data_IF_776521533925
#
_entry.id   IF_776521533925
#
_cell.length_a   1.000
_cell.length_b   1.000
_cell.length_c   1.000
_cell.angle_alpha   90.00
_cell.angle_beta   90.00
_cell.angle_gamma   90.00
#
_symmetry.space_group_name_H-M   'P 1'
#
loop_
_entity.id
_entity.type
_entity.pdbx_description
1 polymer ?
#
# COMPACT_ATOMS: atom_id res chain seq x y z
N UNK A 1 -11.99 -8.55 17.24
CA UNK A 1 -12.69 -8.45 15.60
C UNK A 1 -13.75 -7.81 15.56
N UNK A 2 -13.63 -7.36 13.97
CA UNK A 2 -14.16 -6.59 14.01
C UNK A 2 -14.96 -7.68 11.95
N UNK A 3 -16.58 -7.37 12.40
CA UNK A 3 -17.26 -8.01 12.10
C UNK A 3 -17.41 -8.45 9.86
N UNK A 4 -16.98 -9.13 9.33
CA UNK A 4 -17.69 -9.44 8.14
C UNK A 4 -17.13 -8.57 6.91
N UNK A 5 -16.05 -8.40 6.76
CA UNK A 5 -15.70 -8.14 5.44
C UNK A 5 -14.66 -10.01 4.94
N UNK A 6 -15.41 -10.35 3.45
CA UNK A 6 -15.54 -11.67 2.75
C UNK A 6 -15.15 -10.98 1.91
N UNK A 7 -13.44 -11.95 1.53
CA UNK A 7 -12.61 -11.79 0.76
C UNK A 7 -12.97 -12.72 -0.41
N UNK A 8 -12.80 -12.14 -1.64
CA UNK A 8 -13.11 -12.91 -3.05
C UNK A 8 -11.99 -12.72 -3.96
N UNK A 9 -12.21 -12.90 -5.00
CA UNK A 9 -11.40 -13.51 -6.10
C UNK A 9 -11.28 -12.28 -6.80
N UNK A 10 -11.70 -11.28 -7.10
CA UNK A 10 -12.04 -9.59 -7.46
C UNK A 10 -10.80 -8.96 -6.71
N UNK A 11 -10.80 -9.91 -4.97
CA UNK A 11 -10.35 -8.63 -4.25
C UNK A 11 -9.10 -9.22 -4.20
N UNK A 12 -8.71 -10.40 -3.90
CA UNK A 12 -7.42 -10.81 -3.56
C UNK A 12 -6.15 -11.22 -4.91
N UNK A 13 -6.97 -11.39 -6.26
CA UNK A 13 -6.15 -11.56 -7.12
C UNK A 13 -6.19 -10.44 -7.85
N UNK A 14 -4.58 -10.02 -8.51
CA UNK A 14 -4.37 -8.86 -9.19
C UNK A 14 -3.29 -8.72 -9.80
N UNK A 15 -3.31 -8.45 -11.33
CA UNK A 15 -4.07 -8.06 -12.10
C UNK A 15 -5.20 -8.80 -12.13
N UNK A 16 -6.66 -8.77 -12.20
CA UNK A 16 -7.54 -9.89 -12.69
C UNK A 16 -7.44 -10.94 -13.77
N UNK A 17 -6.76 -9.87 -15.15
CA UNK A 17 -6.70 -10.91 -16.52
C UNK A 17 -5.57 -9.89 -16.85
N UNK A 18 -4.45 -10.67 -17.06
CA UNK A 18 -2.90 -10.51 -17.97
C UNK A 18 -2.32 -11.35 -17.61
N UNK A 19 -1.41 -11.42 -18.47
CA UNK A 19 -0.01 -12.67 -18.28
C UNK A 19 -0.37 -13.95 -18.60
N UNK A 20 1.30 -14.48 -18.20
CA UNK A 20 0.87 -16.09 -17.56
C UNK A 20 1.62 -16.31 -16.28
N UNK A 21 1.03 -15.32 -15.34
CA UNK A 21 1.24 -15.43 -14.15
C UNK A 21 0.13 -14.70 -13.60
N UNK A 22 -0.66 -15.74 -12.02
CA UNK A 22 -1.21 -15.62 -11.54
C UNK A 22 -0.58 -14.88 -9.92
N UNK A 23 -1.35 -13.79 -9.65
CA UNK A 23 -0.89 -12.89 -8.05
C UNK A 23 -1.74 -13.25 -7.07
N UNK A 24 -1.66 -13.96 -5.97
CA UNK A 24 -2.43 -13.64 -4.71
C UNK A 24 -1.76 -12.66 -3.65
N UNK A 25 -2.95 -12.33 -3.12
CA UNK A 25 -2.67 -11.05 -2.31
C UNK A 25 -2.63 -11.84 -0.80
N UNK A 26 -1.60 -11.87 0.27
CA UNK A 26 -1.77 -12.95 1.26
C UNK A 26 -2.06 -12.03 2.61
N UNK A 27 -1.19 -10.70 2.25
CA UNK A 27 -1.60 -9.83 3.54
C UNK A 27 -2.35 -8.29 3.18
N UNK A 28 -2.86 -7.46 3.51
CA UNK A 28 -3.41 -6.16 3.11
C UNK A 28 -3.33 -5.56 4.55
N UNK A 29 -2.25 -3.94 3.73
CA UNK A 29 -3.10 -3.19 4.58
C UNK A 29 -3.87 -1.91 4.15
N UNK A 30 -4.51 -1.12 5.14
CA UNK A 30 -6.00 -0.50 4.43
C UNK A 30 -5.78 0.57 5.27
N UNK A 31 -5.36 1.45 4.61
CA UNK A 31 -5.61 3.02 5.22
C UNK A 31 -6.67 3.85 4.56
N UNK A 32 -8.21 3.95 4.97
CA UNK A 32 -9.25 4.21 4.49
C UNK A 32 -9.56 5.80 4.51
N UNK A 33 -10.06 5.88 3.59
CA UNK A 33 -10.56 7.44 3.17
C UNK A 33 -9.76 8.35 2.90
N UNK A 34 -8.40 8.14 2.21
CA UNK A 34 -7.56 9.44 1.97
C UNK A 34 -7.90 10.38 1.11
N UNK A 35 -8.04 11.75 1.50
CA UNK A 35 -8.13 12.89 0.78
C UNK A 35 -6.78 13.55 0.57
N UNK A 36 -6.96 14.58 -0.52
CA UNK A 36 -5.51 15.62 -0.82
C UNK A 36 -5.33 16.48 0.26
N UNK A 37 -4.36 16.48 0.30
CA UNK A 37 -4.32 17.45 2.30
C UNK A 37 -3.26 17.71 2.65
N UNK A 38 -2.84 18.62 3.62
CA UNK A 38 -1.89 18.03 4.68
C UNK A 38 -2.04 17.25 6.11
N UNK A 39 -0.90 16.44 5.76
CA UNK A 39 -0.46 15.59 7.57
C UNK A 39 0.55 15.36 8.03
N UNK A 40 0.90 15.32 9.32
CA UNK A 40 2.20 14.50 9.65
C UNK A 40 2.57 13.57 8.59
N UNK A 41 3.92 14.03 8.55
CA UNK A 41 4.37 12.80 7.78
C UNK A 41 4.84 11.15 8.10
N UNK A 42 5.10 10.16 7.83
CA UNK A 42 5.43 8.86 8.52
C UNK A 42 6.60 9.10 9.42
N UNK A 43 6.72 8.40 10.82
CA UNK A 43 8.02 8.46 11.22
C UNK A 43 8.93 7.61 10.39
N UNK A 44 8.49 6.27 9.91
CA UNK A 44 9.16 5.36 9.19
C UNK A 44 9.99 5.99 8.12
N UNK A 45 9.49 7.04 7.65
CA UNK A 45 10.80 7.96 6.30
C UNK A 45 11.83 8.79 7.35
N UNK A 46 13.27 8.59 6.54
CA UNK A 46 14.01 9.35 7.53
C UNK A 46 14.12 10.72 7.00
N UNK A 47 14.66 11.29 7.88
CA UNK A 47 14.74 12.57 8.63
C UNK A 47 13.46 13.10 8.37
N UNK A 48 11.87 12.64 8.53
CA UNK A 48 10.63 13.10 9.16
C UNK A 48 10.59 13.51 10.40
N UNK A 49 11.55 13.04 10.93
CA UNK A 49 11.04 13.89 12.87
C UNK A 49 11.56 15.48 12.93
N UNK A 50 11.35 15.91 13.72
CA UNK A 50 11.64 17.20 13.72
C UNK A 50 10.98 18.04 15.16
N UNK A 51 12.00 19.09 15.71
CA UNK A 51 11.67 19.44 16.98
C UNK A 51 11.33 21.03 16.17
N UNK A 52 11.85 22.22 15.11
CA UNK A 52 11.47 23.30 14.81
C UNK A 52 11.04 23.23 13.20
N UNK A 53 10.35 24.20 12.69
CA UNK A 53 9.89 24.16 11.47
C UNK A 53 10.54 24.48 10.47
N UNK A 54 12.26 25.18 10.83
CA UNK A 54 13.37 25.38 10.50
C UNK A 54 13.85 23.69 9.57
N UNK A 55 13.64 22.92 10.54
CA UNK A 55 14.28 21.12 10.40
C UNK A 55 13.48 20.68 8.97
N UNK A 56 12.56 21.50 8.68
CA UNK A 56 11.66 20.82 7.05
C UNK A 56 11.81 22.22 6.33
N UNK A 57 12.51 21.76 5.23
CA UNK A 57 12.58 22.66 3.76
C UNK A 57 11.50 22.72 3.33
N UNK A 58 10.62 23.56 3.08
CA UNK A 58 9.07 23.66 1.90
C UNK A 58 9.82 23.11 0.90
N UNK A 59 8.51 22.70 0.11
CA UNK A 59 9.64 22.53 -1.01
C UNK A 59 9.93 20.88 -1.10
N UNK A 60 10.55 21.11 -0.11
CA UNK A 60 11.96 19.38 -0.30
C UNK A 60 10.51 18.56 -0.49
N UNK A 61 10.93 17.52 -1.55
CA UNK A 61 10.37 15.99 -1.83
C UNK A 61 11.41 15.08 -1.44
N UNK A 62 10.91 14.10 -0.34
CA UNK A 62 11.97 13.27 -0.08
C UNK A 62 11.49 11.75 -1.47
N UNK A 63 12.20 11.12 -1.81
CA UNK A 63 12.18 9.93 -2.89
C UNK A 63 11.49 8.69 -2.39
N UNK A 64 11.62 8.91 -0.99
CA UNK A 64 11.25 8.27 0.45
C UNK A 64 9.69 8.12 0.84
N UNK A 65 9.33 9.29 0.84
CA UNK A 65 8.40 10.15 1.36
C UNK A 65 7.13 9.86 0.64
N UNK A 66 6.12 9.91 1.42
CA UNK A 66 4.82 10.52 1.29
C UNK A 66 4.12 11.65 0.46
N UNK A 67 5.28 13.12 0.11
CA UNK A 67 4.63 13.58 -0.31
C UNK A 67 5.95 15.17 -0.05
N UNK A 68 5.52 16.40 -0.22
CA UNK A 68 6.28 17.37 -0.87
C UNK A 68 5.74 18.13 0.97
N UNK A 69 7.05 18.55 1.34
CA UNK A 69 7.21 19.09 2.68
C UNK A 69 6.45 20.50 2.81
N UNK A 70 5.78 21.26 3.81
CA UNK A 70 5.00 22.58 3.83
C UNK A 70 6.23 23.68 4.41
N UNK A 71 6.70 22.63 5.03
CA UNK A 71 7.61 23.47 6.43
C UNK A 71 7.73 23.75 7.26
N UNK A 72 6.40 22.78 8.18
CA UNK A 72 5.98 23.49 9.06
C UNK A 72 6.09 21.64 10.10
N UNK A 73 6.60 21.60 11.63
CA UNK A 73 7.17 20.65 12.30
C UNK A 73 5.73 20.61 13.18
N UNK A 74 5.06 19.68 13.15
CA UNK A 74 3.50 19.50 13.68
C UNK A 74 3.43 18.09 14.37
N UNK A 75 2.81 18.06 15.29
CA UNK A 75 2.48 16.85 16.19
C UNK A 75 2.02 15.61 15.43
N UNK A 76 2.74 14.92 15.77
CA UNK A 76 2.47 13.29 15.18
C UNK A 76 0.94 12.79 15.77
N UNK A 77 0.33 12.11 15.42
CA UNK A 77 -1.45 10.89 15.29
C UNK A 77 -1.05 10.94 17.13
N UNK A 78 0.12 10.66 17.36
CA UNK A 78 -0.09 9.91 18.99
C UNK A 78 1.73 9.67 19.88
N UNK A 79 1.34 10.27 20.71
CA UNK A 79 2.83 10.65 21.30
C UNK A 79 2.91 11.53 21.08
N UNK A 80 4.16 12.62 22.01
CA UNK A 80 5.23 13.45 21.84
C UNK A 80 5.94 13.61 20.87
N UNK A 81 5.77 12.92 19.68
CA UNK A 81 6.78 13.10 18.41
C UNK A 81 5.98 13.89 17.58
N UNK A 82 6.65 14.79 16.82
CA UNK A 82 6.71 15.81 15.49
C UNK A 82 7.45 15.09 14.16
N UNK A 83 6.70 15.79 13.62
CA UNK A 83 7.02 15.31 12.09
C UNK A 83 7.13 16.52 10.84
N UNK A 84 7.60 15.99 10.00
CA UNK A 84 7.25 17.46 8.93
C UNK A 84 5.98 17.47 8.77
N UNK A 85 5.14 18.22 8.24
CA UNK A 85 3.85 18.28 7.69
C UNK A 85 4.22 18.13 6.12
N UNK A 86 3.30 17.36 5.62
CA UNK A 86 3.62 16.98 3.75
C UNK A 86 2.22 17.01 3.33
N UNK A 87 2.03 17.74 2.00
CA UNK A 87 1.26 17.95 1.17
C UNK A 87 1.50 16.57 0.38
N UNK A 88 -0.08 15.96 0.90
CA UNK A 88 -0.22 14.04 0.08
C UNK A 88 -1.16 13.77 0.49
N UNK A 89 -1.45 12.34 -0.23
CA UNK A 89 -2.69 11.81 0.35
C UNK A 89 -2.62 11.51 1.64
N UNK A 90 -3.37 12.13 2.37
CA UNK A 90 -3.69 12.06 3.70
C UNK A 90 -5.08 11.20 4.74
N UNK A 91 -4.52 10.52 5.59
CA UNK A 91 -3.56 10.22 6.51
C UNK A 91 -2.62 9.68 5.53
N UNK A 92 -1.37 9.35 5.81
CA UNK A 92 -0.16 8.74 5.29
C UNK A 92 -0.27 7.57 6.03
N UNK A 93 0.01 6.49 5.27
CA UNK A 93 0.13 5.12 5.54
C UNK A 93 1.21 4.91 6.69
N UNK A 94 0.76 4.71 7.74
CA UNK A 94 2.56 4.44 9.34
C UNK A 94 1.80 3.24 9.54
N UNK A 95 1.89 1.83 9.22
CA UNK A 95 1.29 0.86 10.03
C UNK A 95 0.03 0.85 11.49
N UNK A 96 -0.15 2.42 11.68
CA UNK A 96 -1.99 2.15 12.36
C UNK A 96 -2.75 1.95 11.55
N UNK A 97 -2.67 1.04 10.19
CA UNK A 97 -3.29 0.58 9.46
C UNK A 97 -3.95 -0.60 9.60
N UNK A 98 -5.75 -0.96 9.19
CA UNK A 98 -6.62 -2.07 9.13
C UNK A 98 -5.39 -3.14 8.84
N UNK A 99 -5.09 -4.40 9.20
CA UNK A 99 -4.28 -5.12 8.70
C UNK A 99 -4.90 -6.69 8.81
N UNK A 100 -5.12 -6.92 7.31
CA UNK A 100 -5.73 -8.41 7.22
C UNK A 100 -4.83 -9.04 6.88
N UNK A 101 -4.67 -10.78 7.54
CA UNK A 101 -4.00 -11.46 7.13
C UNK A 101 -4.61 -12.48 6.30
N UNK A 102 -5.11 -12.76 4.66
CA UNK A 102 -5.53 -13.59 3.49
C UNK A 102 -4.54 -14.50 3.80
N UNK A 103 -3.35 -14.94 4.31
CA UNK A 103 -2.57 -16.09 4.14
C UNK A 103 -3.03 -17.22 4.85
N UNK A 104 -4.06 -17.69 6.09
CA UNK A 104 -4.45 -18.21 6.47
C UNK A 104 -5.72 -19.01 5.24
N UNK A 105 -6.22 -18.42 4.75
CA UNK A 105 -6.98 -18.90 3.63
C UNK A 105 -6.42 -19.29 2.11
N UNK A 106 -5.56 -18.76 1.82
CA UNK A 106 -4.56 -18.86 0.96
C UNK A 106 -4.57 -20.32 0.36
N UNK A 107 -4.10 -21.24 1.17
CA UNK A 107 -3.77 -22.76 0.45
C UNK A 107 -4.93 -23.26 0.27
N UNK A 108 -6.13 -22.71 0.80
CA UNK A 108 -7.55 -23.22 0.58
C UNK A 108 -7.63 -22.96 -0.49
N UNK A 109 -7.41 -21.89 -1.76
CA UNK A 109 -8.19 -21.57 -3.29
C UNK A 109 -7.27 -22.72 -4.08
N UNK A 110 -8.53 -22.86 -5.51
CA UNK A 110 -8.14 -23.54 -6.35
C UNK A 110 -7.57 -22.95 -7.39
N UNK A 111 -6.27 -22.99 -8.17
CA UNK A 111 -6.12 -22.52 -9.73
C UNK A 111 -6.40 -23.27 -10.57
N UNK A 112 -7.14 -22.82 -11.31
CA UNK A 112 -7.51 -23.77 -12.54
C UNK A 112 -6.42 -22.66 -14.01
N UNK A 113 -5.37 -24.30 -14.01
CA UNK A 113 -4.25 -23.60 -15.30
C UNK A 113 -4.71 -24.36 -16.39
N UNK A 114 -5.36 -23.47 -17.36
CA UNK A 114 -5.64 -23.89 -19.16
C UNK A 114 -4.44 -23.61 -19.61
N UNK A 115 -3.63 -24.97 -20.03
CA UNK A 115 -2.89 -24.57 -21.13
C UNK A 115 -2.70 -24.90 -22.34
N UNK A 116 -3.13 -24.86 -23.15
CA UNK A 116 -3.05 -25.25 -24.90
C UNK A 116 -1.58 -25.00 -25.87
N UNK A 117 -1.02 -25.80 -26.17
CA UNK A 117 0.11 -25.90 -27.09
C UNK A 117 -0.52 -26.30 -28.39
N UNK A 118 0.54 -25.59 -28.77
CA UNK A 118 0.24 -25.64 -31.06
C UNK A 118 2.01 -25.85 -31.25
N UNK A 119 1.80 -27.02 -32.02
CA UNK A 119 3.45 -27.20 -32.90
C UNK A 119 2.91 -26.87 -34.31
N UNK A 120 3.51 -25.83 -34.34
CA UNK A 120 2.84 -25.46 -35.90
C UNK A 120 3.78 -26.38 -37.53
N UNK A 121 4.79 -27.00 -37.01
CA UNK A 121 5.58 -27.88 -38.20
C UNK A 121 4.77 -29.02 -38.23
N UNK A 122 3.93 -29.52 -37.46
CA UNK A 122 2.77 -31.08 -37.66
C UNK A 122 1.76 -30.16 -37.21
N UNK A 123 1.14 -28.87 -37.24
CA UNK A 123 -0.55 -28.82 -37.52
C UNK A 123 -1.57 -29.68 -36.39
N UNK A 124 -0.63 -30.01 -35.35
CA UNK A 124 -1.34 -30.42 -34.17
C UNK A 124 -1.58 -29.23 -33.19
N UNK A 125 -2.44 -29.88 -32.31
CA UNK A 125 -2.93 -28.34 -30.94
C UNK A 125 -3.53 -29.55 -30.19
N UNK A 126 -3.17 -29.28 -28.82
CA UNK A 126 -3.53 -29.82 -27.45
C UNK A 126 -4.13 -28.60 -26.29
#
# INVERSE_FOLDING_TARGET
MSEHKVWDVEEYVKPPEGGSVVSIITRIEVTPSQTLGTCPESMRVHSSTCHLDDDCVAGQLDMQGNGIRTGRCVPYYHGDSKTCEVSAWCPVEDGTSENHFLGKMAPNFTILIKNSIHYPKFKFSK
#
